data_IF_291118899590
#
_entry.id   IF_291118899590
#
_cell.length_a   1.000
_cell.length_b   1.000
_cell.length_c   1.000
_cell.angle_alpha   90.00
_cell.angle_beta   90.00
_cell.angle_gamma   90.00
#
_symmetry.space_group_name_H-M   'P 1'
#
loop_
_entity.id
_entity.type
_entity.pdbx_description
1 polymer ?
2 water ?
#
# COMPACT_ATOMS: atom_id res chain seq x y z
N UNK A 21 -17.74 -8.90 7.44
CA UNK A 21 -16.56 -8.37 6.70
C UNK A 21 -15.42 -8.20 7.70
N UNK A 22 -14.22 -8.02 7.17
CA UNK A 22 -13.03 -7.76 8.05
C UNK A 22 -12.85 -8.84 9.12
N UNK A 23 -12.73 -8.42 10.37
CA UNK A 23 -12.51 -9.36 11.49
C UNK A 23 -13.80 -9.61 12.28
N UNK A 24 -14.95 -9.19 11.73
CA UNK A 24 -16.24 -9.38 12.40
C UNK A 24 -16.56 -10.84 12.58
N UNK A 25 -17.29 -11.08 13.65
CA UNK A 25 -17.85 -12.41 13.92
C UNK A 25 -18.79 -12.80 12.75
N UNK A 26 -18.75 -14.06 12.29
CA UNK A 26 -19.61 -14.47 11.16
C UNK A 26 -21.10 -14.29 11.43
N UNK A 27 -21.58 -14.55 12.64
CA UNK A 27 -23.02 -14.38 12.91
C UNK A 27 -23.44 -12.93 12.83
N UNK A 28 -22.63 -12.06 13.34
CA UNK A 28 -22.97 -10.64 13.50
C UNK A 28 -22.37 -9.69 12.48
N UNK A 29 -21.92 -10.26 11.39
CA UNK A 29 -21.23 -9.53 10.34
C UNK A 29 -22.13 -8.55 9.61
N UNK A 30 -21.52 -7.49 9.08
CA UNK A 30 -22.24 -6.46 8.32
C UNK A 30 -22.90 -7.06 7.07
N UNK A 31 -24.10 -6.58 6.74
CA UNK A 31 -24.91 -7.07 5.60
C UNK A 31 -24.14 -7.04 4.27
N UNK A 32 -23.37 -5.97 4.11
CA UNK A 32 -22.58 -5.73 2.89
C UNK A 32 -21.09 -5.77 3.17
N UNK A 33 -20.35 -6.33 2.13
CA UNK A 33 -18.91 -6.22 2.14
C UNK A 33 -18.39 -4.81 1.87
N UNK A 34 -17.19 -4.53 2.40
CA UNK A 34 -16.50 -3.30 2.06
C UNK A 34 -15.66 -3.76 0.89
N UNK A 35 -16.16 -3.46 -0.27
CA UNK A 35 -15.64 -3.94 -1.46
C UNK A 35 -14.31 -3.39 -1.87
N UNK A 36 -13.88 -2.33 -1.26
CA UNK A 36 -12.67 -1.67 -1.68
C UNK A 36 -11.50 -1.80 -0.70
N UNK A 37 -11.71 -2.52 0.38
CA UNK A 37 -10.69 -2.74 1.41
C UNK A 37 -10.10 -4.15 1.28
N UNK A 38 -8.78 -4.25 1.31
CA UNK A 38 -8.07 -5.54 1.27
C UNK A 38 -7.00 -5.54 2.33
N UNK A 39 -6.92 -6.61 3.10
CA UNK A 39 -5.82 -6.82 4.04
C UNK A 39 -4.88 -7.87 3.44
N UNK A 40 -3.64 -7.49 3.17
CA UNK A 40 -2.67 -8.39 2.51
C UNK A 40 -2.22 -9.52 3.44
N UNK A 41 -1.51 -10.47 2.86
CA UNK A 41 -1.12 -11.68 3.58
C UNK A 41 0.05 -11.49 4.50
N UNK A 42 0.28 -12.49 5.33
CA UNK A 42 1.49 -12.51 6.17
C UNK A 42 2.80 -12.57 5.39
N UNK A 43 2.71 -12.89 4.07
CA UNK A 43 3.93 -12.97 3.23
C UNK A 43 4.24 -11.71 2.46
N UNK A 44 3.52 -10.64 2.80
CA UNK A 44 3.74 -9.31 2.21
C UNK A 44 5.04 -8.72 2.75
N UNK A 45 5.90 -8.19 1.87
CA UNK A 45 7.13 -7.55 2.29
C UNK A 45 7.03 -6.04 2.12
N UNK A 46 7.65 -5.27 3.01
CA UNK A 46 7.60 -3.80 2.93
C UNK A 46 8.83 -3.29 2.25
N UNK A 47 8.64 -2.38 1.28
CA UNK A 47 9.71 -1.68 0.60
C UNK A 47 9.47 -0.17 0.78
N UNK A 48 10.55 0.62 0.91
CA UNK A 48 10.42 2.05 1.05
C UNK A 48 9.42 2.38 2.14
N UNK A 49 9.65 1.83 3.32
CA UNK A 49 8.75 2.02 4.41
C UNK A 49 8.85 3.39 5.08
N UNK A 50 7.74 4.11 5.01
CA UNK A 50 7.61 5.43 5.63
C UNK A 50 6.32 5.45 6.43
N UNK A 51 6.23 4.54 7.38
CA UNK A 51 5.08 4.43 8.26
C UNK A 51 5.23 5.10 9.61
N UNK A 52 6.47 5.36 10.06
CA UNK A 52 6.63 6.05 11.34
C UNK A 52 6.63 7.57 11.19
N UNK A 53 7.20 8.05 10.10
CA UNK A 53 7.27 9.46 9.79
C UNK A 53 6.91 9.61 8.33
N UNK A 54 6.27 10.71 7.99
CA UNK A 54 5.93 10.94 6.58
C UNK A 54 7.05 11.60 5.83
N UNK A 55 7.04 11.44 4.51
CA UNK A 55 8.07 11.99 3.65
C UNK A 55 7.46 12.50 2.33
N UNK A 56 8.24 13.32 1.64
CA UNK A 56 7.88 13.76 0.32
C UNK A 56 8.66 12.87 -0.66
N UNK A 57 7.93 12.28 -1.61
CA UNK A 57 8.52 11.47 -2.70
C UNK A 57 8.46 12.34 -3.98
N UNK A 58 9.62 12.58 -4.57
CA UNK A 58 9.75 13.38 -5.78
C UNK A 58 9.04 14.73 -5.68
N UNK A 59 9.20 15.42 -4.53
CA UNK A 59 8.57 16.76 -4.32
C UNK A 59 7.06 16.71 -4.03
N UNK A 60 6.45 15.51 -3.94
CA UNK A 60 5.03 15.35 -3.66
C UNK A 60 4.72 15.78 -2.24
N UNK A 61 3.44 15.92 -1.92
CA UNK A 61 3.04 16.32 -0.57
C UNK A 61 3.46 15.30 0.45
N UNK A 62 3.88 15.74 1.62
CA UNK A 62 4.40 14.80 2.63
C UNK A 62 3.28 13.87 3.09
N UNK A 63 3.57 12.57 3.02
CA UNK A 63 2.62 11.51 3.33
C UNK A 63 3.35 10.31 3.92
N UNK A 64 2.60 9.56 4.70
CA UNK A 64 2.99 8.22 5.10
C UNK A 64 2.84 7.31 3.88
N UNK A 65 3.77 6.39 3.68
CA UNK A 65 3.72 5.58 2.48
C UNK A 65 4.53 4.32 2.67
N UNK A 66 4.23 3.33 1.80
CA UNK A 66 5.01 2.10 1.71
C UNK A 66 4.68 1.47 0.36
N UNK A 67 5.70 0.82 -0.21
CA UNK A 67 5.55 -0.03 -1.38
C UNK A 67 5.34 -1.46 -0.88
N UNK A 68 4.12 -1.98 -1.07
CA UNK A 68 3.76 -3.24 -0.54
C UNK A 68 4.02 -4.32 -1.59
N UNK A 69 4.88 -5.28 -1.27
CA UNK A 69 5.29 -6.34 -2.16
C UNK A 69 4.46 -7.57 -1.91
N UNK A 70 3.70 -7.98 -2.91
CA UNK A 70 2.75 -9.10 -2.84
C UNK A 70 3.25 -10.24 -3.70
N UNK A 71 3.63 -11.35 -3.06
CA UNK A 71 4.14 -12.43 -3.90
C UNK A 71 3.14 -12.83 -4.97
N UNK A 72 3.64 -13.23 -6.16
CA UNK A 72 2.75 -13.68 -7.21
C UNK A 72 2.05 -14.99 -6.87
N UNK A 73 2.55 -15.73 -5.91
CA UNK A 73 1.90 -16.92 -5.37
C UNK A 73 0.71 -16.63 -4.46
N UNK A 74 0.54 -15.37 -4.03
CA UNK A 74 -0.55 -15.02 -3.12
C UNK A 74 -1.81 -14.71 -3.89
N UNK A 75 -2.38 -15.75 -4.46
CA UNK A 75 -3.57 -15.59 -5.30
C UNK A 75 -4.75 -15.00 -4.59
N UNK A 76 -4.93 -15.33 -3.33
CA UNK A 76 -6.05 -14.79 -2.58
C UNK A 76 -5.94 -13.27 -2.50
N UNK A 77 -4.79 -12.73 -2.13
CA UNK A 77 -4.64 -11.30 -2.05
C UNK A 77 -4.75 -10.65 -3.41
N UNK A 78 -4.11 -11.24 -4.43
CA UNK A 78 -4.16 -10.66 -5.76
C UNK A 78 -5.64 -10.59 -6.25
N UNK A 79 -6.36 -11.68 -6.09
CA UNK A 79 -7.76 -11.67 -6.54
C UNK A 79 -8.57 -10.64 -5.78
N UNK A 80 -8.32 -10.48 -4.49
CA UNK A 80 -9.02 -9.49 -3.70
C UNK A 80 -8.71 -8.08 -4.19
N UNK A 81 -7.44 -7.81 -4.54
CA UNK A 81 -7.03 -6.51 -5.07
C UNK A 81 -7.74 -6.24 -6.39
N UNK A 82 -7.73 -7.23 -7.30
CA UNK A 82 -8.38 -7.05 -8.59
C UNK A 82 -9.85 -6.71 -8.41
N UNK A 83 -10.53 -7.38 -7.51
CA UNK A 83 -11.98 -7.14 -7.24
C UNK A 83 -12.16 -5.76 -6.63
N UNK A 84 -11.24 -5.32 -5.75
CA UNK A 84 -11.34 -4.01 -5.11
C UNK A 84 -11.12 -2.85 -6.08
N UNK A 85 -10.20 -3.05 -7.04
CA UNK A 85 -9.98 -2.06 -8.06
C UNK A 85 -11.22 -1.87 -8.91
N UNK A 86 -11.80 -2.97 -9.33
CA UNK A 86 -13.08 -2.90 -10.06
C UNK A 86 -14.19 -2.22 -9.24
N UNK A 87 -14.27 -2.56 -7.94
CA UNK A 87 -15.27 -1.93 -7.09
C UNK A 87 -15.02 -0.44 -6.94
N UNK A 88 -13.77 -0.02 -6.88
CA UNK A 88 -13.41 1.40 -6.83
C UNK A 88 -13.88 2.13 -8.05
N UNK A 89 -13.66 1.52 -9.22
CA UNK A 89 -14.11 2.10 -10.47
C UNK A 89 -15.64 2.23 -10.46
N UNK A 90 -16.34 1.18 -10.05
CA UNK A 90 -17.79 1.21 -9.99
C UNK A 90 -18.31 2.27 -9.02
N UNK A 91 -17.68 2.41 -7.86
CA UNK A 91 -18.09 3.42 -6.90
C UNK A 91 -17.88 4.83 -7.49
N UNK A 92 -16.80 5.04 -8.26
CA UNK A 92 -16.56 6.30 -8.95
C UNK A 92 -17.69 6.59 -9.94
N UNK A 93 -18.13 5.57 -10.70
CA UNK A 93 -19.25 5.73 -11.63
C UNK A 93 -20.54 5.99 -10.85
N UNK A 94 -20.77 5.28 -9.74
CA UNK A 94 -21.98 5.55 -8.98
C UNK A 94 -22.02 6.98 -8.44
N UNK A 95 -20.86 7.56 -8.13
CA UNK A 95 -20.83 8.92 -7.58
C UNK A 95 -21.17 10.01 -8.60
N UNK A 96 -20.54 9.92 -9.78
CA UNK A 96 -20.63 10.96 -10.79
C UNK A 96 -21.17 10.55 -12.17
N UNK A 97 -21.56 9.29 -12.33
CA UNK A 97 -22.15 8.81 -13.60
C UNK A 97 -21.17 8.79 -14.72
N UNK A 98 -21.68 8.71 -15.94
CA UNK A 98 -20.88 8.63 -17.12
C UNK A 98 -20.51 7.16 -17.38
N UNK A 99 -19.77 6.97 -18.45
CA UNK A 99 -19.38 5.63 -18.85
C UNK A 99 -18.17 5.14 -18.09
N UNK A 100 -18.15 3.84 -17.88
CA UNK A 100 -17.04 3.19 -17.25
C UNK A 100 -15.83 3.38 -18.17
N UNK A 101 -14.65 3.64 -17.59
CA UNK A 101 -13.50 3.83 -18.42
C UNK A 101 -12.92 2.51 -18.92
N UNK A 102 -12.18 2.63 -20.00
CA UNK A 102 -11.39 1.57 -20.51
C UNK A 102 -10.18 1.51 -19.55
N UNK A 103 -9.95 0.35 -18.96
CA UNK A 103 -8.87 0.22 -18.01
C UNK A 103 -7.50 0.53 -18.58
N UNK A 104 -7.29 0.32 -19.88
CA UNK A 104 -6.02 0.71 -20.46
C UNK A 104 -5.80 2.24 -20.49
N UNK A 105 -6.86 3.03 -20.29
CA UNK A 105 -6.83 4.49 -20.35
C UNK A 105 -6.53 5.17 -19.02
N UNK A 106 -6.49 4.39 -17.94
CA UNK A 106 -6.32 4.95 -16.60
C UNK A 106 -5.18 4.26 -15.83
N UNK A 107 -4.76 4.89 -14.72
CA UNK A 107 -3.71 4.36 -13.86
C UNK A 107 -4.31 3.39 -12.93
N UNK A 108 -3.75 2.22 -12.88
CA UNK A 108 -4.18 1.16 -12.01
C UNK A 108 -3.08 0.80 -11.01
N UNK A 109 -3.43 0.39 -9.78
CA UNK A 109 -2.44 0.29 -8.70
C UNK A 109 -1.61 -0.97 -8.59
N UNK A 110 -2.11 -2.10 -9.12
CA UNK A 110 -1.31 -3.36 -8.99
C UNK A 110 -0.26 -3.40 -10.06
N UNK A 111 0.99 -3.17 -9.68
CA UNK A 111 2.12 -3.06 -10.60
C UNK A 111 2.93 -4.34 -10.59
N UNK A 112 3.67 -4.60 -11.67
CA UNK A 112 4.37 -5.84 -11.86
C UNK A 112 5.86 -5.67 -11.54
N UNK A 113 6.33 -6.24 -10.43
CA UNK A 113 7.70 -6.13 -10.01
C UNK A 113 8.72 -6.76 -10.91
N UNK A 114 8.30 -7.75 -11.70
CA UNK A 114 9.24 -8.42 -12.60
C UNK A 114 9.57 -7.60 -13.82
N UNK A 115 8.66 -6.78 -14.26
CA UNK A 115 8.88 -6.06 -15.50
C UNK A 115 8.97 -4.54 -15.34
N UNK A 116 8.40 -3.96 -14.28
CA UNK A 116 8.43 -2.50 -14.10
C UNK A 116 9.57 -1.99 -13.21
N UNK A 117 10.31 -2.93 -12.63
CA UNK A 117 11.45 -2.64 -11.78
C UNK A 117 12.62 -3.55 -12.10
N UNK A 118 13.78 -3.11 -11.63
CA UNK A 118 15.02 -3.86 -11.72
C UNK A 118 15.56 -3.99 -10.34
N UNK A 119 14.86 -4.65 -9.44
CA UNK A 119 15.37 -4.79 -8.06
C UNK A 119 15.06 -6.21 -7.69
N UNK A 120 16.01 -6.88 -7.09
CA UNK A 120 15.85 -8.27 -6.70
C UNK A 120 14.68 -8.52 -5.72
N UNK A 121 14.38 -7.57 -4.82
CA UNK A 121 13.28 -7.78 -3.86
C UNK A 121 11.93 -7.81 -4.54
N UNK A 122 11.82 -7.17 -5.71
CA UNK A 122 10.59 -7.05 -6.46
C UNK A 122 10.35 -8.28 -7.39
N UNK A 123 11.40 -9.03 -7.70
CA UNK A 123 11.21 -10.21 -8.56
C UNK A 123 10.18 -11.14 -7.93
N UNK A 124 9.29 -11.72 -8.76
CA UNK A 124 8.30 -12.60 -8.25
C UNK A 124 7.20 -11.95 -7.44
N UNK A 125 7.07 -10.64 -7.51
CA UNK A 125 6.06 -9.90 -6.79
C UNK A 125 5.34 -8.91 -7.66
N UNK A 126 4.08 -8.69 -7.30
CA UNK A 126 3.38 -7.47 -7.67
C UNK A 126 3.70 -6.45 -6.55
N UNK A 127 3.40 -5.18 -6.80
CA UNK A 127 3.55 -4.18 -5.79
C UNK A 127 2.46 -3.16 -5.90
N UNK A 128 2.16 -2.52 -4.77
CA UNK A 128 1.21 -1.41 -4.73
C UNK A 128 1.93 -0.31 -3.91
N UNK A 129 1.80 0.92 -4.39
CA UNK A 129 2.28 2.11 -3.72
C UNK A 129 1.12 2.68 -2.90
N UNK A 130 1.11 2.48 -1.61
CA UNK A 130 0.05 2.92 -0.74
C UNK A 130 0.48 4.18 0.04
N UNK A 131 -0.43 5.12 0.25
CA UNK A 131 -0.05 6.34 1.01
C UNK A 131 -1.24 6.89 1.76
N UNK A 132 -0.97 7.77 2.70
CA UNK A 132 -2.00 8.44 3.49
C UNK A 132 -1.40 9.70 4.07
N UNK A 133 -2.23 10.71 4.34
CA UNK A 133 -1.75 11.91 5.01
C UNK A 133 -1.53 11.68 6.51
N UNK A 134 -2.35 10.81 7.10
CA UNK A 134 -2.39 10.53 8.52
C UNK A 134 -1.63 9.24 8.86
N UNK A 135 -1.12 9.11 10.09
CA UNK A 135 -0.32 7.98 10.42
C UNK A 135 -1.05 6.64 10.55
N UNK A 136 -0.45 5.57 10.02
CA UNK A 136 -1.05 4.26 10.27
C UNK A 136 -0.86 3.78 11.70
N UNK A 137 -1.76 2.93 12.17
CA UNK A 137 -1.49 2.20 13.41
C UNK A 137 -0.66 0.98 13.03
N UNK A 138 0.41 0.77 13.79
CA UNK A 138 1.43 -0.26 13.53
C UNK A 138 1.44 -1.18 14.75
N UNK A 139 1.04 -2.44 14.54
CA UNK A 139 0.77 -3.37 15.61
C UNK A 139 1.51 -4.69 15.40
N UNK A 140 1.63 -5.46 16.48
CA UNK A 140 2.32 -6.75 16.48
C UNK A 140 1.34 -7.88 16.24
N UNK A 141 1.83 -9.09 16.32
CA UNK A 141 1.04 -10.27 16.02
C UNK A 141 -0.16 -10.41 16.93
N UNK A 142 -0.08 -9.83 18.13
CA UNK A 142 -1.18 -9.82 19.08
C UNK A 142 -2.07 -8.58 18.99
N UNK A 143 -1.89 -7.78 17.93
CA UNK A 143 -2.65 -6.59 17.67
C UNK A 143 -2.44 -5.52 18.76
N UNK A 144 -1.25 -5.49 19.32
CA UNK A 144 -0.85 -4.45 20.30
C UNK A 144 0.02 -3.42 19.56
N UNK A 145 -0.12 -2.14 19.90
CA UNK A 145 0.76 -1.15 19.25
C UNK A 145 2.24 -1.48 19.47
N UNK A 146 3.03 -1.32 18.41
CA UNK A 146 4.47 -1.53 18.49
C UNK A 146 5.11 -0.25 19.04
N UNK A 147 5.88 -0.44 20.11
CA UNK A 147 6.50 0.65 20.89
C UNK A 147 7.99 0.79 20.66
N UNK A 148 8.55 0.16 19.60
CA UNK A 148 9.96 0.28 19.26
C UNK A 148 10.04 0.30 17.74
N UNK A 149 10.37 1.45 17.17
CA UNK A 149 10.38 1.62 15.75
C UNK A 149 11.33 0.62 15.06
N UNK A 150 12.38 0.16 15.77
CA UNK A 150 13.30 -0.80 15.14
C UNK A 150 12.64 -2.14 14.77
N UNK A 151 11.42 -2.39 15.25
CA UNK A 151 10.70 -3.62 14.85
C UNK A 151 10.06 -3.56 13.48
N UNK A 152 9.89 -2.39 12.88
CA UNK A 152 9.27 -2.29 11.54
C UNK A 152 10.12 -1.36 10.66
N UNK A 153 10.53 -1.90 9.54
CA UNK A 153 11.55 -1.29 8.67
C UNK A 153 11.44 -1.89 7.28
N UNK A 154 11.97 -1.21 6.29
CA UNK A 154 12.01 -1.72 4.92
C UNK A 154 12.72 -3.07 4.91
N UNK A 155 12.03 -4.09 4.38
CA UNK A 155 12.54 -5.42 4.27
C UNK A 155 11.78 -6.44 5.12
N UNK A 156 11.09 -5.99 6.18
CA UNK A 156 10.35 -6.91 7.04
C UNK A 156 9.03 -7.30 6.36
N UNK A 157 8.39 -8.34 6.92
CA UNK A 157 7.12 -8.92 6.46
C UNK A 157 6.01 -8.47 7.39
N UNK A 158 4.92 -7.96 6.83
CA UNK A 158 3.84 -7.42 7.59
C UNK A 158 2.57 -7.46 6.76
N UNK A 159 1.42 -7.75 7.41
CA UNK A 159 0.13 -7.54 6.75
C UNK A 159 -0.14 -6.04 6.64
N UNK A 160 -0.76 -5.59 5.55
CA UNK A 160 -1.09 -4.18 5.36
C UNK A 160 -2.54 -4.05 4.94
N UNK A 161 -3.25 -3.13 5.56
CA UNK A 161 -4.60 -2.82 5.19
C UNK A 161 -4.53 -1.75 4.09
N UNK A 162 -5.29 -1.98 3.03
CA UNK A 162 -5.34 -1.14 1.87
C UNK A 162 -6.74 -0.77 1.49
N UNK A 163 -6.96 0.46 1.04
CA UNK A 163 -8.27 0.84 0.52
C UNK A 163 -8.04 1.46 -0.82
N UNK A 164 -8.82 1.00 -1.76
CA UNK A 164 -8.72 1.48 -3.14
C UNK A 164 -9.82 2.45 -3.45
N UNK A 165 -9.48 3.49 -4.21
CA UNK A 165 -10.44 4.53 -4.51
C UNK A 165 -10.11 5.22 -5.82
N UNK A 166 -11.12 5.71 -6.50
CA UNK A 166 -10.97 6.48 -7.74
C UNK A 166 -10.36 7.81 -7.42
N UNK A 167 -9.53 8.34 -8.34
CA UNK A 167 -8.93 9.66 -8.15
C UNK A 167 -8.69 10.33 -9.50
N UNK A 168 -8.52 11.65 -9.42
CA UNK A 168 -8.03 12.44 -10.53
C UNK A 168 -7.27 13.60 -9.92
N UNK A 169 -5.98 13.66 -10.20
CA UNK A 169 -5.12 14.74 -9.71
C UNK A 169 -3.72 14.57 -10.30
N UNK A 170 -2.94 15.66 -10.28
CA UNK A 170 -1.58 15.63 -10.71
C UNK A 170 -1.42 15.11 -12.12
N UNK A 171 -2.39 15.45 -12.99
CA UNK A 171 -2.33 14.99 -14.41
C UNK A 171 -2.60 13.50 -14.60
N UNK A 172 -2.98 12.81 -13.53
CA UNK A 172 -3.21 11.38 -13.57
C UNK A 172 -4.65 11.12 -13.14
N UNK A 173 -5.09 9.95 -13.49
CA UNK A 173 -6.45 9.53 -13.10
C UNK A 173 -6.54 8.03 -13.09
N UNK A 174 -7.42 7.46 -12.28
CA UNK A 174 -7.52 6.06 -12.14
C UNK A 174 -7.93 5.64 -10.75
N UNK A 175 -7.27 4.63 -10.23
CA UNK A 175 -7.49 4.07 -8.93
C UNK A 175 -6.19 4.13 -8.13
N UNK A 176 -6.30 4.76 -6.94
CA UNK A 176 -5.22 4.92 -6.00
C UNK A 176 -5.40 3.98 -4.83
N UNK A 177 -4.37 3.86 -3.99
CA UNK A 177 -4.35 2.97 -2.87
C UNK A 177 -4.03 3.72 -1.59
N UNK A 178 -5.02 3.77 -0.69
CA UNK A 178 -4.84 4.35 0.59
C UNK A 178 -4.22 3.38 1.59
N UNK A 179 -3.20 3.84 2.29
CA UNK A 179 -2.56 3.06 3.34
C UNK A 179 -3.36 3.11 4.59
N UNK A 180 -3.66 1.93 5.13
CA UNK A 180 -4.31 1.76 6.42
C UNK A 180 -3.24 1.26 7.39
N UNK A 181 -3.66 0.43 8.30
CA UNK A 181 -2.78 -0.08 9.30
C UNK A 181 -1.82 -1.17 8.83
N UNK A 182 -0.90 -1.49 9.72
CA UNK A 182 0.18 -2.46 9.47
C UNK A 182 0.35 -3.40 10.64
N UNK A 183 0.48 -4.70 10.38
CA UNK A 183 0.69 -5.70 11.40
C UNK A 183 2.03 -6.43 11.08
N UNK A 184 3.07 -6.16 11.90
CA UNK A 184 4.33 -6.84 11.77
C UNK A 184 4.21 -8.34 12.00
N UNK A 185 4.78 -9.13 11.09
CA UNK A 185 4.76 -10.60 11.20
C UNK A 185 6.14 -11.18 11.43
N UNK A 186 7.12 -10.86 10.62
CA UNK A 186 8.47 -11.46 10.78
C UNK A 186 9.52 -10.58 10.18
N UNK A 187 10.72 -10.70 10.70
CA UNK A 187 11.87 -9.96 10.21
C UNK A 187 12.22 -10.43 8.84
N UNK A 188 12.84 -9.53 8.10
CA UNK A 188 13.43 -9.84 6.79
C UNK A 188 14.71 -9.03 6.65
N UNK A 189 15.48 -9.33 5.63
CA UNK A 189 16.71 -8.58 5.44
C UNK A 189 16.38 -7.13 5.13
N UNK A 190 17.12 -6.19 5.74
CA UNK A 190 16.81 -4.79 5.48
C UNK A 190 17.07 -4.42 4.01
N UNK A 191 16.22 -3.51 3.49
CA UNK A 191 16.32 -2.98 2.16
C UNK A 191 16.76 -1.54 2.20
N UNK A 192 17.57 -1.13 1.25
CA UNK A 192 18.04 0.22 1.17
C UNK A 192 16.95 1.20 0.75
N UNK A 193 17.09 2.50 1.04
CA UNK A 193 16.08 3.48 0.72
C UNK A 193 16.42 4.32 -0.47
N UNK A 194 15.53 5.27 -0.73
CA UNK A 194 15.67 6.24 -1.80
C UNK A 194 16.87 7.15 -1.52
N UNK A 195 17.46 7.75 -2.56
CA UNK A 195 18.64 8.62 -2.42
C UNK A 195 18.36 10.09 -2.07
N UNK A 196 17.98 10.31 -0.81
CA UNK A 196 17.43 11.56 -0.26
C UNK A 196 18.32 12.33 0.72
N UNK A 197 19.61 12.16 0.61
CA UNK A 197 20.56 12.86 1.52
C UNK A 197 20.44 14.39 1.35
N UNK A 198 20.06 14.88 0.16
CA UNK A 198 19.90 16.30 -0.05
C UNK A 198 18.78 16.94 0.81
N UNK A 199 17.88 16.12 1.34
CA UNK A 199 16.87 16.59 2.31
C UNK A 199 17.46 16.87 3.69
N UNK A 200 18.70 16.42 3.91
CA UNK A 200 19.37 16.63 5.19
C UNK A 200 20.53 17.61 5.09
N UNK A 201 21.28 17.53 4.02
CA UNK A 201 22.56 18.24 3.88
C UNK A 201 22.58 19.16 2.66
N UNK A 202 23.38 20.19 2.78
CA UNK A 202 23.68 21.16 1.73
C UNK A 202 25.14 20.94 1.31
N UNK A 203 25.51 21.51 0.16
CA UNK A 203 26.91 21.51 -0.28
C UNK A 203 27.63 22.36 0.78
N UNK A 204 28.79 21.89 1.17
CA UNK A 204 29.59 22.61 2.12
C UNK A 204 30.39 23.55 1.25
N UNK A 205 30.29 24.84 1.55
CA UNK A 205 30.93 25.89 0.70
C UNK A 205 32.12 26.48 1.39
#
# INVERSE_FOLDING_TARGET
>A
MHHHHHHSSGVDLWSHPQFEKGTENLYFQSNAQNRTKVVTSVNTRLSYFHGWEPVSINGGAEKYSVSVLIPKTDKETINAINAAVDAAIEEGIAKFGGKKPNKAAIKLPLRDGDVERDDEAYKGHYFVNANSKTPPQIVDKAVRPILDRNEVYSGCYARVSLNFYAFNSNGNKGVACGLGNIQKIRDGEPLGGRTNAADDFTTIEDDD
#
